data_IF_958986014401
#
_entry.id   IF_958986014401
#
_cell.length_a   1.000
_cell.length_b   1.000
_cell.length_c   1.000
_cell.angle_alpha   90.00
_cell.angle_beta   90.00
_cell.angle_gamma   90.00
#
_symmetry.space_group_name_H-M   'P 1'
#
loop_
_entity.id
_entity.type
_entity.pdbx_description
1 polymer ?
#
# COMPACT_ATOMS: atom_id res chain seq x y z
N UNK A 1 -32.75 27.76 -5.61
CA UNK A 1 -32.92 26.42 -7.08
C UNK A 1 -31.27 26.91 -7.53
N UNK A 2 -30.22 26.10 -6.74
CA UNK A 2 -30.15 24.66 -7.25
C UNK A 2 -28.75 24.43 -5.58
N UNK A 3 -29.60 23.32 -4.85
CA UNK A 3 -28.69 23.44 -3.51
C UNK A 3 -27.93 22.40 -3.95
N UNK A 4 -26.45 21.70 -4.45
CA UNK A 4 -25.60 20.85 -4.52
C UNK A 4 -24.92 20.58 -3.16
N UNK A 5 -25.82 19.17 -2.36
CA UNK A 5 -25.29 18.66 -1.90
C UNK A 5 -25.01 16.84 -2.06
N UNK A 6 -24.13 16.70 -2.46
CA UNK A 6 -23.54 15.59 -2.53
C UNK A 6 -21.90 15.63 -2.41
N UNK A 7 -21.59 15.49 -1.64
CA UNK A 7 -20.35 15.48 -0.79
C UNK A 7 -19.92 14.45 -0.16
N UNK A 8 -20.79 14.03 1.15
CA UNK A 8 -20.70 12.95 2.32
C UNK A 8 -20.70 11.36 1.93
N UNK A 9 -20.85 10.58 0.70
CA UNK A 9 -20.39 9.03 0.78
C UNK A 9 -19.12 8.54 1.32
N UNK A 10 -18.18 9.20 0.56
CA UNK A 10 -16.72 8.92 0.09
C UNK A 10 -15.89 9.20 1.26
N UNK A 11 -16.48 9.54 2.11
CA UNK A 11 -15.87 9.62 3.96
C UNK A 11 -15.84 8.49 4.94
N UNK A 12 -16.93 8.18 4.88
CA UNK A 12 -17.20 6.89 5.92
C UNK A 12 -16.58 5.79 5.11
N UNK A 13 -16.22 5.30 3.88
CA UNK A 13 -15.55 3.66 3.58
C UNK A 13 -14.27 3.52 3.88
N UNK A 14 -13.46 5.02 3.87
CA UNK A 14 -11.84 4.96 4.03
C UNK A 14 -11.62 4.61 5.60
N UNK A 15 -12.44 5.39 6.59
CA UNK A 15 -12.39 5.04 7.77
C UNK A 15 -13.01 4.04 8.65
N UNK A 16 -13.67 3.61 7.61
CA UNK A 16 -14.33 2.03 8.05
C UNK A 16 -13.35 0.79 7.54
N UNK A 17 -11.96 1.35 6.55
CA UNK A 17 -11.56 0.05 5.80
C UNK A 17 -10.57 0.43 6.94
N UNK A 18 -9.84 1.20 7.52
CA UNK A 18 -8.58 0.66 8.57
C UNK A 18 -8.87 0.95 9.80
N UNK A 19 -10.38 0.78 10.58
CA UNK A 19 -11.03 0.30 11.84
C UNK A 19 -11.51 -1.33 10.98
N UNK A 20 -11.65 -1.20 10.09
CA UNK A 20 -12.01 -3.00 9.89
C UNK A 20 -10.72 -3.79 9.38
N UNK A 21 -9.19 -3.23 9.00
CA UNK A 21 -8.34 -3.87 9.04
C UNK A 21 -7.73 -4.17 10.51
N UNK A 22 -8.12 -2.94 10.95
CA UNK A 22 -7.40 -3.30 12.59
C UNK A 22 -8.22 -4.33 12.91
N UNK A 23 -9.58 -4.68 13.36
CA UNK A 23 -10.68 -5.24 13.47
C UNK A 23 -10.08 -7.00 13.22
N UNK A 24 -9.54 -7.18 11.57
CA UNK A 24 -9.41 -8.59 11.53
C UNK A 24 -8.06 -8.72 11.35
N UNK A 25 -7.17 -8.10 12.03
CA UNK A 25 -5.99 -8.32 13.05
C UNK A 25 -5.96 -9.15 14.25
N UNK A 26 -6.96 -8.44 14.96
CA UNK A 26 -7.26 -9.00 16.24
C UNK A 26 -7.90 -10.33 16.24
N UNK A 27 -8.63 -10.78 15.16
CA UNK A 27 -9.33 -12.40 15.30
C UNK A 27 -8.36 -13.47 14.28
N UNK A 28 -7.02 -12.82 13.70
CA UNK A 28 -6.05 -14.00 13.31
C UNK A 28 -5.42 -14.77 14.47
N UNK A 29 -5.39 -13.60 15.36
CA UNK A 29 -4.23 -14.16 16.56
C UNK A 29 -5.35 -15.69 17.18
N UNK A 30 -6.37 -15.81 17.29
CA UNK A 30 -7.02 -17.04 17.69
C UNK A 30 -7.07 -18.43 16.64
N UNK A 31 -6.32 -19.22 16.25
CA UNK A 31 -7.06 -19.66 16.15
C UNK A 31 -5.90 -21.33 15.96
N UNK A 32 -6.89 -21.59 17.50
CA UNK A 32 -6.12 -23.36 17.96
C UNK A 32 -6.35 -24.24 17.34
N UNK A 33 -5.62 -25.38 17.02
CA UNK A 33 -5.45 -26.39 16.38
C UNK A 33 -6.94 -27.46 16.47
N UNK A 34 -7.27 -27.89 15.41
CA UNK A 34 -8.22 -28.82 15.37
C UNK A 34 -8.45 -29.32 13.91
N UNK A 35 -7.87 -30.87 14.06
CA UNK A 35 -7.17 -31.84 12.93
C UNK A 35 -8.78 -32.55 12.06
N UNK A 36 -8.97 -33.31 11.15
CA UNK A 36 -9.57 -34.14 10.83
C UNK A 36 -10.57 -34.36 9.95
N UNK A 37 -11.09 -35.13 9.09
CA UNK A 37 -11.06 -35.39 7.61
C UNK A 37 -12.55 -35.71 7.14
N UNK A 38 -13.16 -35.69 5.78
CA UNK A 38 -14.13 -36.56 5.01
C UNK A 38 -13.33 -36.60 3.26
N UNK A 39 -13.74 -37.85 2.70
CA UNK A 39 -13.80 -38.16 1.42
C UNK A 39 -14.77 -37.82 0.87
N UNK A 40 -14.76 -37.77 -1.01
CA UNK A 40 -15.79 -38.43 -1.94
C UNK A 40 -15.31 -38.20 -3.07
N UNK A 41 -14.86 -39.09 -4.07
CA UNK A 41 -14.51 -39.31 -5.66
C UNK A 41 -16.20 -39.07 -6.20
N UNK A 42 -16.24 -38.93 -7.27
CA UNK A 42 -16.08 -39.68 -8.72
C UNK A 42 -16.24 -38.34 -10.02
N UNK A 43 -16.12 -38.71 -11.29
CA UNK A 43 -15.12 -38.53 -12.53
C UNK A 43 -15.84 -38.79 -13.57
N UNK A 44 -15.57 -37.71 -14.76
CA UNK A 44 -15.12 -37.56 -15.42
C UNK A 44 -16.38 -37.28 -16.80
N UNK A 45 -16.77 -36.04 -17.66
CA UNK A 45 -16.74 -36.50 -19.29
C UNK A 45 -16.31 -35.16 -19.98
N UNK A 46 -15.87 -35.17 -20.65
CA UNK A 46 -15.78 -34.24 -22.23
C UNK A 46 -16.00 -34.60 -23.42
N UNK A 47 -16.35 -33.99 -24.34
CA UNK A 47 -15.76 -33.66 -25.48
C UNK A 47 -15.92 -31.98 -26.25
N UNK A 48 -14.96 -32.40 -27.44
CA UNK A 48 -13.91 -30.70 -27.87
C UNK A 48 -15.43 -29.83 -28.69
N UNK A 49 -14.66 -28.59 -28.33
CA UNK A 49 -14.29 -27.64 -29.46
C UNK A 49 -14.61 -27.31 -30.39
N UNK A 50 -14.76 -25.78 -30.31
CA UNK A 50 -14.45 -24.90 -31.71
C UNK A 50 -15.33 -23.51 -31.36
N UNK A 51 -14.72 -21.87 -31.15
CA UNK A 51 -14.33 -21.26 -32.28
C UNK A 51 -13.26 -20.45 -31.62
N UNK A 52 -12.27 -20.26 -32.17
CA UNK A 52 -10.97 -19.12 -31.80
C UNK A 52 -11.73 -17.65 -31.86
N UNK A 53 -11.07 -16.69 -31.10
CA UNK A 53 -10.96 -15.88 -31.56
C UNK A 53 -10.91 -14.70 -30.16
N UNK A 54 -10.27 -14.53 -28.98
CA UNK A 54 -10.27 -13.64 -27.99
C UNK A 54 -8.52 -13.46 -27.49
N UNK A 55 -8.22 -11.85 -28.25
CA UNK A 55 -6.50 -12.11 -27.75
C UNK A 55 -6.58 -12.26 -26.70
N UNK A 56 -5.88 -12.59 -25.48
CA UNK A 56 -5.35 -12.85 -24.29
C UNK A 56 -4.15 -11.77 -23.91
N UNK A 57 -4.49 -10.46 -23.47
CA UNK A 57 -3.06 -10.20 -23.48
C UNK A 57 -1.91 -10.72 -21.87
N UNK A 58 -0.80 -11.01 -22.58
CA UNK A 58 0.80 -11.23 -21.85
C UNK A 58 0.67 -12.37 -20.92
N UNK A 59 1.09 -13.44 -21.22
CA UNK A 59 2.29 -14.18 -21.42
C UNK A 59 2.57 -14.13 -19.64
N UNK A 60 2.22 -15.58 -19.30
CA UNK A 60 2.52 -16.23 -18.30
C UNK A 60 3.92 -16.40 -18.60
N UNK A 61 5.03 -15.84 -18.94
CA UNK A 61 6.03 -16.15 -19.23
C UNK A 61 6.81 -17.34 -17.56
N UNK A 62 6.98 -18.19 -18.00
CA UNK A 62 7.63 -19.05 -17.62
C UNK A 62 9.04 -18.99 -17.38
N UNK A 63 9.13 -17.79 -16.70
CA UNK A 63 10.44 -16.89 -15.83
C UNK A 63 11.71 -18.40 -15.50
N UNK A 64 12.73 -18.14 -16.65
CA UNK A 64 14.18 -18.59 -15.93
C UNK A 64 13.92 -18.37 -14.38
N UNK A 65 14.03 -19.49 -13.47
CA UNK A 65 13.98 -19.23 -11.91
C UNK A 65 15.26 -18.60 -11.52
N UNK A 66 15.43 -18.30 -12.27
CA UNK A 66 17.01 -17.46 -11.92
C UNK A 66 17.45 -15.88 -11.59
N UNK A 67 16.13 -15.27 -11.58
CA UNK A 67 16.01 -13.49 -10.71
C UNK A 67 14.77 -13.07 -10.61
N UNK A 68 14.04 -13.97 -9.42
CA UNK A 68 12.77 -13.10 -9.18
C UNK A 68 12.73 -11.68 -8.39
N UNK A 69 14.37 -12.39 -7.32
CA UNK A 69 14.63 -10.45 -6.91
C UNK A 69 14.60 -9.50 -7.88
N UNK A 70 15.42 -10.16 -9.17
CA UNK A 70 15.28 -8.81 -10.22
C UNK A 70 13.79 -7.94 -10.44
N UNK A 71 13.14 -8.90 -10.89
CA UNK A 71 11.50 -8.85 -11.22
C UNK A 71 11.22 -8.00 -10.07
N UNK A 72 11.52 -8.43 -8.55
CA UNK A 72 11.05 -7.12 -7.48
C UNK A 72 11.71 -6.22 -7.28
N UNK A 73 12.77 -5.64 -7.67
CA UNK A 73 13.51 -4.54 -7.61
C UNK A 73 13.13 -3.68 -8.96
N UNK A 74 12.94 -4.37 -10.01
CA UNK A 74 12.74 -3.45 -11.21
C UNK A 74 11.16 -2.87 -11.17
N UNK A 75 10.21 -3.45 -10.26
CA UNK A 75 8.83 -3.22 -10.06
C UNK A 75 9.48 -2.34 -8.64
N UNK A 76 9.61 -2.67 -7.98
CA UNK A 76 10.18 -1.57 -6.71
C UNK A 76 10.53 0.01 -7.67
N UNK A 77 11.37 0.00 -8.25
CA UNK A 77 11.80 1.34 -9.03
C UNK A 77 10.69 1.62 -10.19
N UNK A 78 9.82 1.05 -10.61
CA UNK A 78 8.67 1.25 -11.60
C UNK A 78 8.23 2.13 -10.07
N UNK A 79 7.43 1.28 -9.42
CA UNK A 79 6.44 2.34 -8.70
C UNK A 79 7.14 3.42 -7.76
N UNK A 80 8.41 3.55 -7.09
CA UNK A 80 9.07 4.69 -7.04
C UNK A 80 9.12 5.80 -7.77
N UNK A 81 8.91 5.54 -9.19
CA UNK A 81 8.76 6.48 -10.36
C UNK A 81 7.22 6.91 -10.38
N UNK A 82 5.97 5.65 -10.50
CA UNK A 82 4.87 6.55 -10.14
C UNK A 82 4.35 7.05 -9.12
N UNK A 83 5.54 6.87 -8.03
CA UNK A 83 4.98 7.75 -6.31
C UNK A 83 5.56 9.34 -7.03
N UNK A 84 6.53 9.65 -7.52
CA UNK A 84 7.09 10.95 -7.75
C UNK A 84 6.28 11.55 -9.07
N UNK A 85 5.86 10.83 -10.28
CA UNK A 85 4.84 11.20 -10.92
C UNK A 85 3.44 11.93 -10.06
N UNK A 86 2.98 10.70 -8.82
CA UNK A 86 1.55 11.72 -8.59
C UNK A 86 1.69 12.78 -7.14
N UNK A 87 2.62 12.52 -6.56
CA UNK A 87 2.87 13.39 -5.17
C UNK A 87 4.42 14.48 -5.27
N UNK A 88 4.78 14.45 -6.45
CA UNK A 88 6.20 15.51 -6.54
C UNK A 88 5.65 16.65 -7.42
N UNK A 89 5.57 17.74 -6.91
CA UNK A 89 5.32 19.23 -7.57
C UNK A 89 5.59 19.69 -8.84
N UNK A 90 6.63 18.66 -9.10
CA UNK A 90 7.58 19.61 -10.48
C UNK A 90 7.15 19.20 -11.99
N UNK A 91 7.61 19.61 -12.80
CA UNK A 91 6.95 19.54 -14.27
C UNK A 91 7.15 18.26 -14.59
N UNK A 92 5.89 17.16 -14.86
CA UNK A 92 6.12 16.00 -15.45
C UNK A 92 7.55 15.55 -16.08
N UNK A 93 8.14 16.22 -17.39
CA UNK A 93 9.18 16.05 -17.90
C UNK A 93 10.13 15.74 -17.16
N UNK A 94 10.21 16.53 -16.13
CA UNK A 94 11.52 16.32 -15.14
C UNK A 94 11.28 15.27 -14.21
N UNK A 95 10.70 14.72 -14.43
CA UNK A 95 9.87 13.32 -13.04
C UNK A 95 10.34 11.86 -14.07
N UNK A 96 10.28 11.99 -15.11
CA UNK A 96 10.69 10.50 -16.00
C UNK A 96 11.80 10.67 -15.91
N UNK A 97 12.07 9.25 -16.24
CA UNK A 97 13.94 8.32 -16.37
C UNK A 97 14.83 8.97 -15.82
N UNK A 98 14.26 9.45 -14.69
CA UNK A 98 15.64 9.73 -12.87
C UNK A 98 14.74 8.26 -12.36
N UNK A 99 16.55 7.41 -12.69
CA UNK A 99 16.33 6.14 -12.04
C UNK A 99 17.39 6.60 -10.99
N UNK A 100 16.64 7.47 -9.90
CA UNK A 100 17.53 7.44 -8.46
C UNK A 100 16.62 6.26 -7.55
N UNK A 101 16.74 5.55 -7.15
CA UNK A 101 16.35 4.40 -6.04
C UNK A 101 14.63 5.00 -5.43
N UNK A 102 15.60 6.55 -4.99
CA UNK A 102 14.56 6.91 -3.83
C UNK A 102 12.78 7.57 -5.09
N UNK A 103 11.85 7.48 -4.75
CA UNK A 103 11.12 8.41 -5.38
C UNK A 103 11.23 9.79 -4.93
N UNK A 104 11.31 10.82 -3.60
CA UNK A 104 11.78 11.80 -3.08
C UNK A 104 12.92 12.19 -2.67
N UNK A 105 12.94 13.46 -3.61
CA UNK A 105 14.29 14.24 -2.96
C UNK A 105 14.21 14.99 -1.40
N UNK A 106 15.25 15.52 -0.99
CA UNK A 106 14.83 16.34 0.54
C UNK A 106 14.43 17.59 0.06
N UNK A 107 14.11 18.09 -1.18
CA UNK A 107 13.29 19.16 -1.68
C UNK A 107 12.12 19.08 -2.32
N UNK A 108 11.61 17.20 -2.33
CA UNK A 108 10.44 16.77 -2.52
C UNK A 108 9.48 16.89 -1.38
N UNK A 109 10.26 16.32 -0.50
CA UNK A 109 9.19 16.62 1.15
C UNK A 109 8.89 17.51 1.70
N UNK A 110 7.55 17.37 2.53
CA UNK A 110 6.90 18.44 3.24
C UNK A 110 6.68 18.17 4.39
N UNK A 111 6.71 19.22 5.16
CA UNK A 111 5.22 18.84 6.42
C UNK A 111 4.15 17.81 6.45
N UNK A 112 3.92 17.10 7.04
CA UNK A 112 2.60 15.95 6.75
C UNK A 112 1.09 17.06 6.93
N UNK A 113 0.60 16.97 6.15
CA UNK A 113 -0.71 17.21 6.45
C UNK A 113 -2.13 15.37 6.22
N UNK A 114 -2.15 15.42 7.26
CA UNK A 114 -3.28 13.98 7.67
C UNK A 114 -4.38 14.01 6.46
N UNK A 115 -4.80 15.25 6.37
CA UNK A 115 -5.99 15.46 5.00
C UNK A 115 -5.34 14.88 3.87
N UNK A 116 -4.86 15.42 3.45
CA UNK A 116 -3.69 15.09 2.11
C UNK A 116 -3.07 13.91 1.94
N UNK A 117 -2.58 13.06 3.03
CA UNK A 117 -2.45 12.18 3.26
C UNK A 117 -3.77 11.07 2.97
N UNK A 118 -4.38 11.24 4.09
CA UNK A 118 -6.06 10.62 3.61
C UNK A 118 -6.66 10.46 2.29
N UNK A 119 -6.91 11.28 2.08
CA UNK A 119 -7.14 11.55 -0.05
C UNK A 119 -5.73 10.74 -0.79
N UNK A 120 -4.78 10.83 -0.19
CA UNK A 120 -3.73 9.38 -0.67
C UNK A 120 -3.92 8.33 -0.84
N UNK A 121 -4.80 7.70 0.26
CA UNK A 121 -5.00 5.82 0.40
C UNK A 121 -5.02 5.60 -0.62
N UNK A 122 -6.37 6.23 -1.90
CA UNK A 122 -6.80 4.70 -2.49
C UNK A 122 -5.92 4.83 -3.92
N UNK A 123 -4.56 5.75 -3.75
CA UNK A 123 -3.81 5.70 -4.75
C UNK A 123 -2.49 4.81 -4.15
N UNK A 124 -2.33 4.66 -2.88
CA UNK A 124 -1.18 3.95 -2.20
C UNK A 124 -2.02 2.68 -2.27
N UNK A 125 -3.51 2.30 -2.05
CA UNK A 125 -3.69 0.82 -2.64
C UNK A 125 -3.75 0.56 -3.90
N UNK A 126 -3.82 1.18 -4.51
CA UNK A 126 -3.52 0.99 -5.97
C UNK A 126 -2.03 0.51 -6.34
N UNK A 127 -0.88 1.33 -6.13
CA UNK A 127 0.28 1.48 -6.21
C UNK A 127 0.49 -0.64 -5.85
N UNK A 128 0.10 -0.65 -4.44
CA UNK A 128 0.48 -2.22 -4.01
C UNK A 128 -0.19 -3.44 -4.65
N UNK A 129 -1.71 -3.06 -5.08
CA UNK A 129 -2.28 -3.93 -6.17
C UNK A 129 -1.46 -4.12 -7.22
N UNK A 130 -0.74 -3.21 -7.78
CA UNK A 130 0.24 -3.08 -8.73
C UNK A 130 1.21 -3.63 -8.38
N UNK A 131 1.82 -3.72 -7.67
CA UNK A 131 2.94 -4.68 -7.33
C UNK A 131 2.82 -5.91 -7.46
N UNK A 132 1.59 -6.13 -6.83
CA UNK A 132 1.15 -7.63 -6.27
C UNK A 132 0.58 -8.16 -7.57
N UNK A 133 0.03 -7.48 -8.85
CA UNK A 133 0.10 -8.29 -9.98
C UNK A 133 1.15 -8.75 -10.52
N UNK A 134 2.20 -7.95 -10.32
CA UNK A 134 3.99 -8.57 -10.91
C UNK A 134 4.42 -9.89 -10.44
N UNK A 135 3.44 -10.14 -8.91
CA UNK A 135 4.17 -11.63 -8.19
C UNK A 135 3.80 -13.24 -9.21
N UNK A 136 4.83 -13.71 -9.16
CA UNK A 136 5.14 -15.45 -10.06
C UNK A 136 3.65 -15.54 -9.36
N UNK A 137 2.77 -16.26 -10.26
CA UNK A 137 1.31 -17.23 -9.65
C UNK A 137 0.10 -15.93 -9.46
N UNK A 138 0.42 -14.94 -8.78
CA UNK A 138 -0.59 -14.44 -8.58
C UNK A 138 -1.99 -14.27 -9.07
N UNK A 139 -1.93 -14.46 -10.63
CA UNK A 139 -3.25 -15.26 -11.79
C UNK A 139 -3.60 -16.41 -11.02
N UNK A 140 -2.79 -17.16 -10.49
CA UNK A 140 -3.32 -18.49 -10.07
C UNK A 140 -4.44 -18.66 -8.83
N UNK A 141 -4.27 -17.43 -8.08
CA UNK A 141 -4.99 -17.49 -6.56
C UNK A 141 -6.40 -16.98 -7.22
N UNK A 142 -7.60 -17.69 -6.13
CA UNK A 142 -8.57 -17.37 -5.95
C UNK A 142 -9.13 -15.76 -5.84
N UNK A 143 -10.21 -15.29 -6.20
CA UNK A 143 -10.36 -14.03 -6.19
C UNK A 143 -10.41 -13.64 -4.29
N UNK A 144 -10.86 -14.49 -3.64
CA UNK A 144 -10.49 -14.46 -2.17
C UNK A 144 -9.64 -14.34 -1.45
N UNK A 145 -8.43 -15.55 -2.24
CA UNK A 145 -7.28 -15.20 -1.88
C UNK A 145 -6.53 -13.53 -2.22
N UNK A 146 -6.85 -13.35 -3.07
CA UNK A 146 -6.22 -11.99 -4.03
C UNK A 146 -6.64 -11.07 -3.41
N UNK A 147 -7.98 -10.68 -2.83
CA UNK A 147 -8.35 -10.09 -1.94
C UNK A 147 -7.95 -9.87 -0.20
N UNK A 148 -7.71 -11.27 0.45
CA UNK A 148 -6.78 -10.92 1.45
C UNK A 148 -5.29 -11.14 1.35
N UNK A 149 -4.65 -11.43 0.20
CA UNK A 149 -3.31 -10.58 0.23
C UNK A 149 -3.31 -9.16 -0.34
N UNK A 150 -4.13 -8.50 -0.64
CA UNK A 150 -3.94 -7.18 -1.28
C UNK A 150 -4.36 -6.51 0.51
N UNK A 151 -5.20 -7.23 1.22
CA UNK A 151 -5.28 -6.52 2.49
C UNK A 151 -4.28 -6.49 3.64
N UNK A 152 -3.87 -7.78 3.57
CA UNK A 152 -2.10 -8.02 4.48
C UNK A 152 -1.17 -7.18 3.97
N UNK A 153 -1.14 -7.10 2.81
CA UNK A 153 0.05 -6.25 1.73
C UNK A 153 -0.24 -4.77 2.11
N UNK A 154 -1.22 -3.89 2.05
CA UNK A 154 -1.60 -2.47 2.40
C UNK A 154 -1.01 -2.84 3.88
N UNK A 155 -1.88 -3.61 4.61
CA UNK A 155 -0.72 -3.26 5.94
C UNK A 155 0.53 -2.94 6.17
N UNK A 156 1.02 -4.29 5.91
CA UNK A 156 2.70 -4.37 5.45
C UNK A 156 3.08 -2.80 5.24
N UNK A 157 2.65 -2.68 4.05
CA UNK A 157 3.34 -1.16 3.72
C UNK A 157 3.01 -0.01 4.18
N UNK A 158 1.99 -0.04 5.25
CA UNK A 158 1.81 1.19 5.77
C UNK A 158 3.00 1.39 6.51
N UNK A 159 3.98 0.36 7.01
CA UNK A 159 4.81 0.57 8.12
C UNK A 159 6.28 0.68 7.08
N UNK A 160 6.17 -0.57 5.88
CA UNK A 160 7.39 -0.94 4.89
C UNK A 160 8.02 0.29 4.58
N UNK A 161 6.85 1.30 3.61
CA UNK A 161 7.34 1.97 2.99
C UNK A 161 7.82 3.14 3.42
N UNK A 162 7.39 4.02 4.70
CA UNK A 162 7.79 4.92 5.05
C UNK A 162 9.32 4.70 5.41
N UNK A 163 9.34 3.73 6.22
CA UNK A 163 10.88 2.90 6.81
C UNK A 163 11.82 3.05 5.55
N UNK A 164 11.43 2.79 4.61
CA UNK A 164 12.24 2.35 3.14
C UNK A 164 12.42 3.82 2.80
N UNK A 165 11.97 4.37 2.23
CA UNK A 165 11.37 5.77 2.43
C UNK A 165 12.48 6.51 2.75
N UNK A 166 12.15 6.64 3.89
CA UNK A 166 13.16 7.60 4.64
C UNK A 166 14.91 7.22 5.20
N UNK A 167 15.05 6.08 5.07
CA UNK A 167 16.47 5.20 4.45
C UNK A 167 17.03 6.09 3.69
N UNK A 168 16.09 5.64 2.41
CA UNK A 168 16.37 5.80 1.33
C UNK A 168 17.17 7.39 1.09
N UNK A 169 16.09 8.55 1.53
CA UNK A 169 16.41 10.02 1.72
C UNK A 169 17.52 10.49 2.35
N UNK A 170 17.92 9.06 3.75
CA UNK A 170 19.25 9.69 4.51
C UNK A 170 19.26 10.32 5.59
N UNK A 171 17.43 11.22 5.47
CA UNK A 171 17.49 11.96 6.74
C UNK A 171 16.21 11.33 8.15
N UNK A 172 16.99 10.31 8.91
CA UNK A 172 16.10 9.63 10.37
C UNK A 172 15.54 10.92 11.23
N UNK A 173 15.84 12.07 10.93
CA UNK A 173 14.95 13.19 11.99
C UNK A 173 13.55 13.58 11.44
N UNK A 174 13.30 12.89 9.86
CA UNK A 174 12.16 12.62 9.18
C UNK A 174 11.48 11.41 9.21
N UNK A 175 10.35 11.26 9.60
CA UNK A 175 9.83 9.74 8.84
C UNK A 175 8.43 10.50 7.88
N UNK A 176 9.26 9.83 6.54
CA UNK A 176 8.64 10.21 5.77
C UNK A 176 7.68 9.37 5.07
N UNK A 177 5.82 9.35 4.99
CA UNK A 177 5.19 8.92 4.22
C UNK A 177 5.31 8.46 2.75
N UNK A 178 4.67 7.70 1.97
CA UNK A 178 4.55 7.42 0.79
C UNK A 178 3.99 8.63 -0.18
N UNK A 179 3.44 9.35 0.23
CA UNK A 179 3.19 10.26 -0.60
C UNK A 179 4.23 11.86 -0.29
N UNK A 180 4.88 11.80 0.10
CA UNK A 180 6.40 12.54 0.44
C UNK A 180 5.94 13.28 1.85
N UNK A 181 4.60 13.56 2.38
CA UNK A 181 4.96 14.21 3.23
C UNK A 181 5.43 13.84 4.47
N UNK A 182 6.38 14.63 5.46
CA UNK A 182 7.09 13.68 6.85
C UNK A 182 6.56 14.68 8.40
N UNK A 183 7.17 13.15 9.33
CA UNK A 183 6.57 13.77 10.05
C UNK A 183 7.79 13.95 10.92
N UNK A 184 8.14 15.02 12.12
CA UNK A 184 9.32 14.93 13.03
C UNK A 184 9.78 13.63 13.62
N UNK A 185 11.12 12.93 14.16
CA UNK A 185 11.43 12.08 14.97
C UNK A 185 11.92 12.95 16.27
N UNK A 186 11.81 14.29 15.65
CA UNK A 186 12.83 14.68 16.82
C UNK A 186 12.04 15.69 18.10
N UNK A 187 12.46 14.98 19.37
CA UNK A 187 11.44 15.42 20.40
C UNK A 187 11.33 17.04 20.19
N UNK A 188 9.97 17.26 20.85
CA UNK A 188 9.81 18.87 20.64
C UNK A 188 9.83 19.09 19.50
N UNK A 189 10.13 18.65 18.47
CA UNK A 189 9.71 19.40 17.20
C UNK A 189 8.37 18.83 17.07
N UNK A 190 7.53 19.86 16.23
CA UNK A 190 6.06 19.59 15.74
C UNK A 190 5.64 19.58 14.61
N UNK A 191 6.63 19.85 13.54
CA UNK A 191 7.21 19.40 12.02
C UNK A 191 6.04 18.20 11.47
N UNK A 192 4.66 18.92 10.91
CA UNK A 192 4.18 17.52 10.15
C UNK A 192 2.87 17.12 11.64
N UNK A 193 3.13 17.46 13.09
CA UNK A 193 2.07 16.94 13.91
C UNK A 193 1.56 18.26 13.93
N UNK A 194 1.32 19.49 13.33
CA UNK A 194 0.34 20.26 13.52
C UNK A 194 -1.24 20.30 13.52
N UNK A 195 -1.96 21.09 14.14
CA UNK A 195 -3.57 20.73 14.11
C UNK A 195 -4.06 20.75 12.65
N UNK A 196 -5.17 20.11 12.86
CA UNK A 196 -5.62 20.35 11.24
C UNK A 196 -7.52 20.84 11.77
N UNK A 197 -8.33 21.03 10.82
CA UNK A 197 -9.54 21.53 11.26
C UNK A 197 -10.01 19.94 11.85
N UNK A 198 -9.61 18.91 11.33
CA UNK A 198 -10.25 17.32 11.19
C UNK A 198 -9.81 16.82 12.43
N UNK A 199 -8.28 16.52 12.90
CA UNK A 199 -8.02 16.70 13.85
C UNK A 199 -6.76 16.91 14.36
N UNK A 200 -7.03 16.70 16.01
CA UNK A 200 -5.96 17.85 16.68
C UNK A 200 -4.09 16.82 16.99
N UNK A 201 -3.18 18.00 17.24
CA UNK A 201 -2.14 17.01 17.51
C UNK A 201 -1.72 15.62 18.55
N UNK A 202 -2.64 16.15 19.91
CA UNK A 202 -2.78 15.73 20.60
C UNK A 202 -3.24 13.45 19.92
N UNK A 203 -4.57 13.54 19.33
CA UNK A 203 -4.68 12.40 18.64
C UNK A 203 -3.93 11.72 17.88
N UNK A 204 -3.01 13.06 17.34
CA UNK A 204 -2.27 12.33 16.40
C UNK A 204 -0.80 11.33 16.79
N UNK A 205 -0.54 12.61 18.25
CA UNK A 205 0.58 11.80 18.74
C UNK A 205 -0.03 10.74 19.45
N UNK A 206 -0.78 10.75 20.34
CA UNK A 206 -1.45 9.70 20.76
C UNK A 206 -1.27 8.38 20.28
N UNK A 207 -1.89 8.29 19.00
CA UNK A 207 -2.05 7.03 18.32
C UNK A 207 -0.26 6.56 17.57
N UNK A 208 0.37 7.57 17.74
CA UNK A 208 1.88 6.99 17.00
C UNK A 208 2.36 6.65 18.18
N UNK A 209 2.44 7.05 19.84
CA UNK A 209 3.12 6.89 20.99
C UNK A 209 2.65 5.28 21.40
N UNK A 210 1.48 5.25 21.15
CA UNK A 210 0.96 3.56 21.47
C UNK A 210 1.40 2.90 20.58
N UNK A 211 2.35 2.63 19.24
CA UNK A 211 3.37 1.91 18.81
C UNK A 211 4.83 1.52 19.20
N UNK A 212 4.79 3.00 19.93
CA UNK A 212 6.70 3.14 20.58
C UNK A 212 6.54 2.11 22.12
N UNK A 213 5.44 2.11 22.23
CA UNK A 213 5.48 0.85 24.18
C UNK A 213 5.81 -0.42 23.66
N UNK A 214 5.77 -1.11 22.39
CA UNK A 214 6.33 -2.32 22.19
C UNK A 214 8.00 -2.03 21.80
N UNK A 215 8.55 -0.84 22.28
CA UNK A 215 10.29 -1.04 22.05
C UNK A 215 10.81 -0.74 23.54
N UNK A 216 9.79 -1.17 24.85
CA UNK A 216 10.40 -0.91 26.11
C UNK A 216 9.78 -2.04 26.99
N UNK A 217 9.58 -2.99 26.12
CA UNK A 217 9.34 -4.54 27.71
C UNK A 217 9.97 -5.53 27.02
#
# INVERSE_FOLDING_TARGET
MVDDNSSSSCSSDVGNFFSEIEKNCKTIGAVDTASQPSSSSTANTVPQITTLDEKLPRTCALYPANNILRIFVEEEMRIAERRRIMFCERPVGSLLGRSKACPFSVHDIKPLRFRDFRKSIRTHILLIYEWLRVWPQHSTLTMEDQITFLRKCVLYHTILDPCFITMQIGDLTKFVLPNGGYVSTIAGCDEGWQDEKEISRDIKKRGSNQIGYMRGA
#
